data_IF_657763558577
#
_entry.id   IF_657763558577
#
_cell.length_a   1.000
_cell.length_b   1.000
_cell.length_c   1.000
_cell.angle_alpha   90.00
_cell.angle_beta   90.00
_cell.angle_gamma   90.00
#
_symmetry.space_group_name_H-M   'P 1'
#
loop_
_entity.id
_entity.type
_entity.pdbx_description
1 polymer ?
#
# COMPACT_ATOMS: atom_id res chain seq x y z
N UNK A 1 1.21 5.66 15.70
CA UNK A 1 1.33 3.95 15.75
C UNK A 1 2.38 3.86 14.35
N UNK A 2 3.31 3.47 14.49
CA UNK A 2 4.61 3.22 13.39
C UNK A 2 3.48 1.97 12.84
N UNK A 3 3.83 2.25 10.86
CA UNK A 3 3.39 1.30 10.03
C UNK A 3 4.32 0.00 9.92
N UNK A 4 4.08 -1.12 10.29
CA UNK A 4 4.94 -2.36 10.62
C UNK A 4 4.69 -3.78 9.24
N UNK A 5 5.16 -3.58 8.20
CA UNK A 5 5.21 -4.47 6.60
C UNK A 5 5.63 -5.45 7.06
N UNK A 6 5.09 -6.87 7.02
CA UNK A 6 5.92 -7.91 7.03
C UNK A 6 5.61 -9.08 5.49
N UNK A 7 4.30 -8.20 5.11
CA UNK A 7 4.07 -9.53 3.85
C UNK A 7 2.93 -8.19 3.26
N UNK A 8 2.41 -8.89 1.87
CA UNK A 8 1.62 -8.14 1.44
C UNK A 8 0.36 -7.83 1.83
N UNK A 9 -0.31 -8.86 3.10
CA UNK A 9 -1.41 -8.59 3.76
C UNK A 9 -1.28 -7.72 4.60
N UNK A 10 -0.34 -7.20 4.94
CA UNK A 10 -0.08 -6.26 6.21
C UNK A 10 -0.22 -5.22 5.12
N UNK A 11 0.29 -5.13 3.83
CA UNK A 11 0.92 -3.85 3.52
C UNK A 11 -0.93 -3.32 2.78
N UNK A 12 -1.73 -4.61 2.02
CA UNK A 12 -2.86 -4.21 1.75
C UNK A 12 -3.97 -3.70 3.04
N UNK A 13 -4.13 -4.29 3.86
CA UNK A 13 -4.13 -3.64 5.22
C UNK A 13 -4.27 -2.38 5.60
N UNK A 14 -3.13 -1.64 5.81
CA UNK A 14 -2.68 -0.67 5.85
C UNK A 14 -3.35 0.23 4.65
N UNK A 15 -3.00 -0.18 3.32
CA UNK A 15 -3.44 1.01 2.60
C UNK A 15 -5.19 1.05 2.67
N UNK A 16 -5.65 0.12 3.26
CA UNK A 16 -7.05 -0.29 3.55
C UNK A 16 -7.88 0.64 4.26
N UNK A 17 -7.06 1.34 5.15
CA UNK A 17 -6.94 2.82 6.38
C UNK A 17 -7.38 3.82 5.56
N UNK A 18 -8.32 4.44 6.18
CA UNK A 18 -8.23 6.24 5.82
C UNK A 18 -6.67 6.66 6.41
N UNK A 19 -6.22 7.82 5.25
CA UNK A 19 -5.42 8.35 5.15
C UNK A 19 -3.91 7.43 5.29
N UNK A 20 -3.96 6.62 4.32
CA UNK A 20 -3.10 5.71 3.93
C UNK A 20 -2.06 6.71 3.07
N UNK A 21 -0.47 6.98 3.23
CA UNK A 21 -0.08 7.68 2.15
C UNK A 21 1.26 6.38 1.76
N UNK A 22 1.96 6.54 0.94
CA UNK A 22 3.16 6.16 0.17
C UNK A 22 4.08 6.87 -0.36
N UNK A 23 4.72 7.10 0.23
CA UNK A 23 6.02 7.71 -0.13
C UNK A 23 7.04 7.26 -1.24
N UNK A 24 8.07 8.00 -2.12
CA UNK A 24 8.98 7.33 -2.63
C UNK A 24 10.04 7.88 -1.86
N UNK A 25 10.67 6.89 -1.37
CA UNK A 25 12.02 7.01 -0.81
C UNK A 25 13.60 6.57 -1.34
N UNK A 26 13.28 5.84 -2.44
CA UNK A 26 14.13 5.02 -3.09
C UNK A 26 13.58 5.03 -4.51
N UNK A 27 14.31 5.01 -6.04
CA UNK A 27 13.50 4.74 -7.12
C UNK A 27 14.65 4.65 -8.54
N UNK A 28 15.46 3.19 -8.20
CA UNK A 28 16.70 3.06 -8.88
C UNK A 28 16.46 3.68 -10.37
N UNK A 29 15.03 3.37 -10.64
CA UNK A 29 15.14 3.74 -12.45
C UNK A 29 15.05 4.97 -12.67
N UNK A 30 14.63 5.73 -11.52
CA UNK A 30 15.31 7.32 -11.87
C UNK A 30 16.97 7.33 -11.41
N UNK A 31 17.31 7.24 -10.30
CA UNK A 31 18.51 7.64 -10.26
C UNK A 31 19.55 7.22 -11.26
N UNK A 32 19.33 6.04 -12.01
CA UNK A 32 20.21 5.59 -13.51
C UNK A 32 19.97 6.68 -14.19
N UNK A 33 18.96 7.43 -14.64
CA UNK A 33 18.78 8.57 -15.62
C UNK A 33 19.43 10.35 -15.47
N UNK A 34 20.29 10.35 -16.81
CA UNK A 34 20.70 11.72 -16.75
C UNK A 34 19.82 12.64 -16.28
N UNK A 35 20.66 13.61 -15.21
CA UNK A 35 20.08 14.66 -14.88
C UNK A 35 18.43 15.61 -14.84
N UNK A 36 18.96 15.94 -16.25
CA UNK A 36 17.88 16.07 -16.73
C UNK A 36 16.25 15.74 -17.08
N UNK A 37 16.62 14.21 -17.21
CA UNK A 37 15.39 13.74 -17.33
C UNK A 37 15.18 13.06 -15.95
N UNK A 38 15.84 13.03 -14.81
CA UNK A 38 15.40 12.89 -13.21
C UNK A 38 14.42 14.01 -12.66
N UNK A 39 14.89 15.42 -13.14
CA UNK A 39 14.31 16.83 -13.14
C UNK A 39 12.55 16.89 -14.16
N UNK A 40 12.58 16.15 -15.23
CA UNK A 40 11.69 15.71 -15.92
C UNK A 40 10.79 14.71 -14.87
N UNK A 41 11.37 13.96 -14.65
CA UNK A 41 10.41 12.79 -13.68
C UNK A 41 10.11 13.68 -12.43
N UNK A 42 10.86 14.52 -11.92
CA UNK A 42 10.43 15.22 -10.93
C UNK A 42 9.03 16.25 -11.05
N UNK A 43 9.27 16.99 -12.47
CA UNK A 43 7.94 17.48 -12.75
C UNK A 43 6.84 16.59 -12.87
N UNK A 44 7.10 16.09 -13.36
CA UNK A 44 5.88 14.94 -13.73
C UNK A 44 4.99 14.31 -12.07
N UNK A 45 5.74 14.71 -10.68
CA UNK A 45 4.85 14.04 -9.85
C UNK A 45 5.91 12.76 -9.72
N UNK A 46 6.65 11.97 -10.32
CA UNK A 46 6.86 11.05 -10.29
C UNK A 46 7.13 10.52 -9.34
N UNK A 47 8.28 11.39 -8.16
CA UNK A 47 8.51 11.25 -6.87
C UNK A 47 7.25 11.92 -5.50
N UNK A 48 6.28 12.54 -6.49
CA UNK A 48 5.25 13.01 -5.05
C UNK A 48 4.80 12.36 -4.41
N UNK A 49 4.18 12.45 -3.25
CA UNK A 49 3.56 11.30 -2.23
C UNK A 49 2.35 11.09 -2.85
N UNK A 50 1.60 9.52 -2.82
CA UNK A 50 0.53 9.07 -3.44
C UNK A 50 -0.52 8.62 -1.78
N UNK A 51 -1.66 9.31 -2.52
CA UNK A 51 -2.74 9.25 -1.62
C UNK A 51 -3.18 7.90 -2.28
N UNK A 52 -4.06 6.88 -1.48
CA UNK A 52 -4.72 5.82 -1.97
C UNK A 52 -5.88 6.65 -2.50
N UNK A 53 -6.56 6.04 -4.20
CA UNK A 53 -7.81 6.73 -4.66
C UNK A 53 -8.74 5.31 -4.46
N UNK A 54 -8.24 4.06 -4.88
CA UNK A 54 -9.24 3.25 -5.02
C UNK A 54 -8.27 2.06 -4.78
N UNK A 55 -8.77 0.55 -4.33
CA UNK A 55 -8.13 -0.56 -4.25
C UNK A 55 -8.82 -1.76 -4.99
N UNK A 56 -8.28 -2.20 -6.00
CA UNK A 56 -8.91 -3.76 -6.16
C UNK A 56 -8.24 -4.76 -6.19
N UNK A 57 -8.50 -5.92 -5.73
CA UNK A 57 -8.05 -7.52 -5.97
C UNK A 57 -6.87 -7.51 -6.57
N UNK A 58 -6.32 -6.74 -7.30
CA UNK A 58 -4.96 -6.93 -8.02
C UNK A 58 -4.01 -6.00 -8.35
N UNK A 59 -4.86 -4.79 -7.67
CA UNK A 59 -3.88 -3.19 -7.92
C UNK A 59 -4.44 -2.35 -6.69
N UNK A 60 -3.87 -1.79 -6.30
CA UNK A 60 -4.45 -0.39 -6.34
C UNK A 60 -3.75 1.05 -6.85
N UNK A 61 -4.82 1.95 -6.96
CA UNK A 61 -4.60 3.17 -7.86
C UNK A 61 -4.83 4.00 -6.96
N UNK A 62 -3.37 4.96 -7.08
CA UNK A 62 -3.20 6.10 -6.03
C UNK A 62 -3.13 7.30 -6.72
N UNK A 63 -3.75 8.74 -6.03
CA UNK A 63 -3.76 9.79 -6.83
C UNK A 63 -2.41 10.73 -6.91
N UNK A 64 -1.53 11.30 -7.15
CA UNK A 64 -0.46 12.31 -7.05
C UNK A 64 -0.36 13.25 -6.48
N UNK A 65 -0.10 13.85 -5.14
CA UNK A 65 -0.07 15.29 -4.27
C UNK A 65 -0.07 16.14 -5.34
N UNK A 66 -0.62 17.15 -5.58
CA UNK A 66 -0.13 17.93 -6.20
C UNK A 66 -0.14 18.09 -7.88
N UNK A 67 -0.47 16.97 -8.10
CA UNK A 67 -0.25 16.53 -9.74
C UNK A 67 -1.69 16.24 -10.27
N UNK A 68 -1.85 16.43 -12.04
CA UNK A 68 -3.43 16.27 -12.12
C UNK A 68 -3.18 14.07 -12.42
N UNK A 69 -2.70 13.81 -12.43
CA UNK A 69 -2.10 12.49 -12.59
C UNK A 69 -2.46 11.17 -11.56
N UNK A 70 -2.60 10.04 -12.56
CA UNK A 70 -2.59 8.65 -10.82
C UNK A 70 -1.92 7.82 -11.37
N UNK A 71 -1.13 6.97 -10.51
CA UNK A 71 -0.35 5.99 -10.56
C UNK A 71 -0.88 4.57 -10.02
N UNK A 72 -1.06 3.50 -11.04
CA UNK A 72 -1.37 2.59 -10.73
C UNK A 72 -0.04 1.47 -10.65
N UNK A 73 -0.72 0.52 -9.33
CA UNK A 73 0.85 -0.82 -8.45
C UNK A 73 0.07 -2.07 -8.39
N UNK A 74 0.33 -2.70 -9.08
CA UNK A 74 -0.06 -3.87 -9.75
C UNK A 74 0.26 -5.23 -8.75
N UNK A 75 -0.28 -6.25 -8.53
CA UNK A 75 0.16 -7.32 -7.60
C UNK A 75 -0.21 -8.63 -8.10
N UNK A 76 -0.74 -8.22 -9.38
CA UNK A 76 -1.84 -9.78 -9.49
C UNK A 76 -1.04 -10.95 -10.15
N UNK A 77 0.04 -10.47 -10.59
CA UNK A 77 1.37 -11.32 -11.50
C UNK A 77 2.58 -10.81 -10.79
N UNK A 78 3.17 -9.81 -10.17
CA UNK A 78 4.43 -9.05 -10.30
C UNK A 78 4.70 -9.33 -8.52
N UNK A 79 3.87 -9.75 -7.25
CA UNK A 79 4.05 -9.72 -6.20
C UNK A 79 5.85 -10.31 -5.52
N UNK A 80 6.21 -11.37 -6.40
CA UNK A 80 7.45 -11.92 -6.37
C UNK A 80 8.10 -10.81 -6.60
N UNK A 81 9.11 -10.93 -5.23
CA UNK A 81 10.36 -10.44 -4.72
C UNK A 81 10.11 -9.14 -4.23
N UNK A 82 9.18 -8.62 -4.04
CA UNK A 82 8.36 -7.69 -2.88
C UNK A 82 8.77 -7.92 -1.78
N UNK A 83 10.21 -7.20 -1.10
CA UNK A 83 10.62 -7.17 0.22
C UNK A 83 9.87 -6.00 1.24
N UNK A 84 9.10 -6.34 2.20
CA UNK A 84 8.60 -5.52 3.51
C UNK A 84 9.65 -5.47 4.19
N UNK A 85 9.67 -4.13 4.88
CA UNK A 85 10.75 -3.77 6.05
C UNK A 85 10.39 -2.89 6.72
N UNK A 86 9.62 -3.42 7.57
CA UNK A 86 9.64 -1.79 8.85
C UNK A 86 8.48 -1.53 7.90
N UNK A 87 8.36 0.29 8.40
CA UNK A 87 7.57 1.19 7.23
C UNK A 87 7.42 0.82 5.82
N UNK A 88 8.49 0.18 5.59
CA UNK A 88 8.95 0.16 4.39
C UNK A 88 8.46 -0.74 3.50
N UNK A 89 7.97 -1.15 2.10
CA UNK A 89 7.75 -1.77 1.07
C UNK A 89 9.04 -1.66 -0.03
N UNK A 90 9.54 -2.60 -0.91
CA UNK A 90 10.40 -2.50 -2.14
C UNK A 90 9.66 -2.97 -3.23
N UNK A 91 9.15 -2.37 -4.24
CA UNK A 91 8.58 -3.08 -5.60
C UNK A 91 9.85 -3.27 -6.30
N UNK A 92 9.82 -4.35 -7.19
CA UNK A 92 10.91 -4.67 -8.17
C UNK A 92 10.03 -4.26 -9.44
N UNK A 93 10.80 -3.24 -10.21
CA UNK A 93 10.66 -2.99 -11.70
C UNK A 93 11.16 -4.00 -12.05
N UNK A 94 10.36 -4.78 -13.38
CA UNK A 94 10.38 -5.29 -14.39
C UNK A 94 10.31 -4.70 -15.39
N UNK A 95 10.91 -3.74 -15.89
CA UNK A 95 11.42 -2.64 -17.09
C UNK A 95 11.77 -3.63 -18.25
N UNK A 96 12.31 -4.81 -18.42
CA UNK A 96 12.76 -5.57 -19.54
C UNK A 96 14.01 -4.91 -20.48
N UNK A 97 14.50 -3.69 -20.16
CA UNK A 97 15.56 -2.62 -19.90
C UNK A 97 16.53 -2.59 -18.88
N UNK A 98 17.73 -3.14 -18.91
CA UNK A 98 18.78 -2.88 -18.34
C UNK A 98 18.94 -3.52 -16.79
N UNK A 99 19.14 -3.28 -15.83
CA UNK A 99 19.60 -4.38 -14.79
C UNK A 99 18.38 -4.13 -14.19
N UNK A 100 18.47 -5.30 -12.77
CA UNK A 100 16.86 -4.96 -12.08
C UNK A 100 16.80 -3.73 -11.51
N UNK A 101 15.64 -2.80 -11.50
CA UNK A 101 15.26 -1.81 -11.04
C UNK A 101 14.48 -2.05 -9.59
N UNK A 102 14.00 -1.29 -8.74
CA UNK A 102 13.06 -1.25 -7.74
C UNK A 102 12.53 0.17 -7.32
N UNK A 103 11.93 0.12 -6.63
CA UNK A 103 10.92 1.49 -6.21
C UNK A 103 10.45 1.14 -4.83
N UNK A 104 11.28 1.65 -3.78
CA UNK A 104 11.29 1.65 -2.52
C UNK A 104 10.45 3.02 -1.74
N UNK A 105 8.98 2.53 -1.38
CA UNK A 105 8.28 2.98 -0.56
C UNK A 105 8.52 3.25 0.95
N UNK A 106 8.05 4.18 1.71
CA UNK A 106 7.98 4.24 2.93
C UNK A 106 6.17 4.50 3.34
N UNK A 107 5.46 3.70 4.29
CA UNK A 107 4.09 4.09 4.18
C UNK A 107 4.02 4.38 5.64
N UNK A 108 2.94 5.79 5.15
CA UNK A 108 3.08 6.36 6.66
C UNK A 108 1.08 6.70 6.62
N UNK A 109 0.70 7.26 8.08
CA UNK A 109 -0.39 7.58 8.00
C UNK A 109 -0.39 9.37 7.71
N UNK A 110 -1.23 9.92 7.02
CA UNK A 110 -1.72 11.40 6.75
C UNK A 110 -1.88 11.93 8.63
N UNK A 111 -1.19 13.01 8.93
CA UNK A 111 -1.51 13.26 9.89
C UNK A 111 -2.87 13.88 11.00
N UNK A 112 -3.32 13.15 11.65
CA UNK A 112 -4.81 13.19 12.03
C UNK A 112 -5.50 12.24 11.59
N UNK A 113 -4.90 10.98 10.65
CA UNK A 113 -5.95 9.67 10.25
C UNK A 113 -5.04 8.28 10.95
N UNK A 114 -4.15 8.79 12.50
CA UNK A 114 -3.92 7.80 13.01
C UNK A 114 -4.76 6.71 13.15
N UNK A 115 -4.60 5.03 12.99
CA UNK A 115 -5.88 4.19 13.15
C UNK A 115 -5.88 4.30 14.84
N UNK A 116 -7.35 4.57 15.24
CA UNK A 116 -7.99 4.07 16.48
C UNK A 116 -7.66 2.48 16.87
N UNK A 117 -6.70 2.56 17.92
CA UNK A 117 -6.63 1.20 18.44
C UNK A 117 -7.58 0.56 18.60
N UNK A 118 -7.42 -0.19 18.25
CA UNK A 118 -9.00 -1.58 18.32
C UNK A 118 -9.08 -1.93 19.54
N UNK A 119 -9.78 -1.34 20.95
CA UNK A 119 -10.19 -2.01 21.84
C UNK A 119 -10.39 -3.44 21.51
N UNK A 120 -9.53 -4.25 22.60
CA UNK A 120 -9.92 -5.80 22.09
C UNK A 120 -11.27 -6.80 21.81
N UNK A 121 -10.94 -7.66 20.96
CA UNK A 121 -11.85 -9.07 20.73
C UNK A 121 -13.16 -8.81 21.59
N UNK A 122 -14.29 -8.09 20.74
CA UNK A 122 -15.63 -8.55 21.37
C UNK A 122 -15.63 -9.81 21.06
N UNK A 123 -15.68 -10.84 22.25
CA UNK A 123 -15.79 -12.23 22.25
C UNK A 123 -16.94 -12.41 21.17
N UNK A 124 -16.99 -13.36 20.28
CA UNK A 124 -17.88 -13.83 19.46
C UNK A 124 -19.03 -14.70 20.72
N UNK A 125 -20.64 -13.93 20.96
CA UNK A 125 -21.26 -14.41 21.63
C UNK A 125 -21.48 -15.64 21.00
N UNK A 126 -21.32 -16.77 21.68
CA UNK A 126 -21.74 -18.07 21.59
C UNK A 126 -23.27 -17.39 21.22
N UNK A 127 -24.29 -18.00 20.15
CA UNK A 127 -25.23 -18.09 19.86
C UNK A 127 -25.62 -19.92 20.75
N UNK A 128 -26.19 -19.50 21.65
CA UNK A 128 -27.02 -20.67 21.98
C UNK A 128 -27.41 -21.75 21.75
N UNK A 129 -27.15 -22.49 21.21
CA UNK A 129 -28.08 -23.84 20.44
C UNK A 129 -28.97 -24.47 20.79
N UNK A 130 -29.93 -24.19 21.33
CA UNK A 130 -31.19 -24.10 22.61
C UNK A 130 -32.31 -23.54 21.92
N UNK A 131 -31.94 -22.69 20.56
CA UNK A 131 -33.47 -22.59 20.22
C UNK A 131 -34.24 -23.46 19.36
N UNK A 132 -33.89 -24.24 19.20
CA UNK A 132 -34.21 -25.11 18.04
C UNK A 132 -35.56 -26.43 18.48
N UNK A 133 -35.04 -26.81 20.13
CA UNK A 133 -35.95 -27.77 20.55
C UNK A 133 -37.23 -27.41 20.77
N UNK A 134 -38.26 -26.46 20.74
CA UNK A 134 -39.82 -26.57 21.03
C UNK A 134 -40.56 -26.22 19.81
N UNK A 135 -40.45 -27.64 19.30
CA UNK A 135 -42.11 -27.77 18.41
C UNK A 135 -42.62 -28.83 19.27
N UNK A 136 -44.34 -28.67 19.75
CA UNK A 136 -44.44 -29.56 20.19
C UNK A 136 -45.50 -30.33 19.40
N UNK A 137 -45.64 -31.50 19.94
CA UNK A 137 -46.70 -32.65 18.69
C UNK A 137 -47.80 -32.66 18.91
#
# INVERSE_FOLDING_TARGET
MSVVLRDMRDFKRFLSRPGAVIEIVRNTFVERQPAATQEAYRAKGMLAPRHLQSMSRKAAIFRLEGHPGTVWLYWDKGARGWRFEGDTVTVPLDTGLGPPDAVTYRCRYADGCEPETRTGRQQRRRIPADLFEAAPA
#
